data_IF_163266024749
#
_entry.id   IF_163266024749
#
_cell.length_a   1.000
_cell.length_b   1.000
_cell.length_c   1.000
_cell.angle_alpha   90.00
_cell.angle_beta   90.00
_cell.angle_gamma   90.00
#
_symmetry.space_group_name_H-M   'P 1'
#
loop_
_entity.id
_entity.type
_entity.pdbx_description
1 polymer ?
#
# COMPACT_ATOMS: atom_id res chain seq x y z
N UNK A 1 -52.89 21.64 28.47
CA UNK A 1 -53.23 20.73 27.09
C UNK A 1 -53.63 21.68 26.53
N UNK A 2 -54.02 22.62 25.91
CA UNK A 2 -54.34 23.77 25.04
C UNK A 2 -53.57 24.17 24.24
N UNK A 3 -52.01 24.18 24.62
CA UNK A 3 -51.27 25.12 23.70
C UNK A 3 -50.32 24.70 22.83
N UNK A 4 -50.53 23.09 22.73
CA UNK A 4 -49.89 22.28 21.21
C UNK A 4 -50.69 22.03 20.08
N UNK A 5 -52.04 22.09 20.48
CA UNK A 5 -53.31 22.10 19.35
C UNK A 5 -53.49 23.11 18.69
N UNK A 6 -52.92 25.02 19.13
CA UNK A 6 -52.79 25.82 18.36
C UNK A 6 -51.52 25.61 17.16
N UNK A 7 -50.29 25.24 17.85
CA UNK A 7 -49.10 24.98 16.58
C UNK A 7 -49.44 24.73 15.19
N UNK A 8 -49.63 23.20 15.78
CA UNK A 8 -50.58 22.30 14.76
C UNK A 8 -51.19 22.97 13.72
N UNK A 9 -52.17 23.63 14.17
CA UNK A 9 -52.86 24.70 13.45
C UNK A 9 -52.03 25.51 12.38
N UNK A 10 -51.29 26.04 12.95
CA UNK A 10 -50.33 27.10 12.21
C UNK A 10 -49.67 26.05 10.90
N UNK A 11 -48.86 25.03 11.45
CA UNK A 11 -47.99 23.97 10.55
C UNK A 11 -48.94 23.84 9.30
N UNK A 12 -49.93 23.27 9.69
CA UNK A 12 -50.99 22.68 8.76
C UNK A 12 -51.41 23.55 7.34
N UNK A 13 -51.44 25.18 7.74
CA UNK A 13 -51.85 26.08 6.76
C UNK A 13 -50.54 26.79 5.96
N UNK A 14 -49.14 25.99 6.35
CA UNK A 14 -48.25 26.41 5.32
C UNK A 14 -47.84 25.29 4.35
N UNK A 15 -48.80 24.56 4.47
CA UNK A 15 -48.74 23.18 4.33
C UNK A 15 -49.47 23.20 2.72
N UNK A 16 -50.64 23.68 3.01
CA UNK A 16 -51.81 23.53 1.57
C UNK A 16 -51.54 24.29 0.98
N UNK A 17 -50.79 25.41 0.84
CA UNK A 17 -50.96 26.58 -0.08
C UNK A 17 -49.41 25.76 -1.58
N UNK A 18 -50.02 25.62 -2.35
CA UNK A 18 -49.01 24.92 -3.78
C UNK A 18 -47.45 25.28 -3.79
N UNK A 19 -47.30 25.25 -4.57
CA UNK A 19 -46.51 23.88 -5.40
C UNK A 19 -44.79 23.78 -5.80
N UNK A 20 -44.43 23.37 -5.97
CA UNK A 20 -44.27 22.40 -7.28
C UNK A 20 -43.46 20.81 -6.62
N UNK A 21 -44.16 19.83 -7.51
CA UNK A 21 -43.67 18.35 -7.17
C UNK A 21 -42.67 18.47 -8.00
N UNK A 22 -41.57 17.69 -8.05
CA UNK A 22 -40.73 16.48 -8.97
C UNK A 22 -40.30 15.11 -8.37
N UNK A 23 -41.33 14.55 -8.25
CA UNK A 23 -40.50 13.38 -7.64
C UNK A 23 -39.97 12.74 -8.93
N UNK A 24 -39.07 11.64 -8.75
CA UNK A 24 -39.19 10.30 -7.80
C UNK A 24 -38.03 10.02 -7.27
N UNK A 25 -38.17 10.02 -5.68
CA UNK A 25 -38.00 8.60 -5.35
C UNK A 25 -36.41 7.85 -5.03
N UNK A 26 -35.34 7.76 -3.93
CA UNK A 26 -36.52 6.19 -2.57
C UNK A 26 -35.61 7.17 -1.52
N UNK A 27 -36.30 6.65 -0.27
CA UNK A 27 -35.98 6.80 0.87
C UNK A 27 -34.54 5.94 1.15
N UNK A 28 -33.47 6.65 2.40
CA UNK A 28 -33.51 5.79 3.78
C UNK A 28 -32.24 6.50 4.23
N UNK A 29 -32.84 6.87 5.77
CA UNK A 29 -31.94 7.28 6.37
C UNK A 29 -30.17 7.54 6.19
N UNK A 30 -29.38 9.13 6.46
CA UNK A 30 -28.43 9.02 6.96
C UNK A 30 -28.61 8.91 8.63
N UNK A 31 -27.75 7.64 9.07
CA UNK A 31 -26.72 7.74 10.48
C UNK A 31 -25.35 7.70 9.99
N UNK A 32 -25.11 8.97 10.92
CA UNK A 32 -23.88 9.06 10.84
C UNK A 32 -22.84 7.58 11.47
N UNK A 33 -21.75 6.87 11.22
CA UNK A 33 -21.01 6.20 11.83
C UNK A 33 -19.70 5.80 10.72
N UNK A 34 -18.52 6.50 10.70
CA UNK A 34 -17.19 5.52 10.73
C UNK A 34 -16.96 4.53 9.50
N UNK A 35 -16.07 5.04 8.87
CA UNK A 35 -14.82 4.44 7.79
C UNK A 35 -15.36 3.04 7.36
N UNK A 36 -15.95 3.59 5.37
CA UNK A 36 -15.94 2.58 4.32
C UNK A 36 -14.58 2.39 4.07
N UNK A 37 -13.80 1.74 4.21
CA UNK A 37 -12.50 1.26 3.13
C UNK A 37 -13.63 0.28 2.74
N UNK A 38 -13.91 0.50 1.09
CA UNK A 38 -14.22 -0.86 0.56
C UNK A 38 -13.24 -1.40 -0.02
N UNK A 39 -13.23 -2.32 0.42
CA UNK A 39 -12.47 -4.03 -0.07
C UNK A 39 -13.19 -4.90 -0.86
N UNK A 40 -13.57 -4.80 -2.24
CA UNK A 40 -13.44 -6.19 -2.67
C UNK A 40 -12.93 -7.00 -2.37
N UNK A 41 -12.98 -7.97 -1.16
CA UNK A 41 -12.71 -9.29 -0.45
C UNK A 41 -12.98 -9.97 -1.79
N UNK A 42 -11.51 -10.75 -2.24
CA UNK A 42 -11.25 -11.99 -2.87
C UNK A 42 -12.52 -13.36 -1.89
N UNK A 43 -13.28 -14.25 -2.95
CA UNK A 43 -13.65 -15.31 -1.94
C UNK A 43 -13.13 -16.03 -1.03
N UNK A 44 -11.66 -16.06 -0.76
CA UNK A 44 -10.88 -16.27 0.19
C UNK A 44 -11.30 -15.91 1.46
N UNK A 45 -10.77 -14.75 1.32
CA UNK A 45 -11.26 -13.73 2.26
C UNK A 45 -12.23 -13.98 3.52
N UNK A 46 -13.36 -14.37 2.33
CA UNK A 46 -15.04 -14.75 2.85
C UNK A 46 -15.07 -15.71 3.58
N UNK A 47 -13.81 -17.01 3.22
CA UNK A 47 -14.17 -18.05 3.96
C UNK A 47 -13.17 -18.14 5.02
N UNK A 48 -12.19 -17.29 5.76
CA UNK A 48 -11.77 -17.19 6.56
C UNK A 48 -12.38 -16.28 7.22
N UNK A 49 -12.82 -15.02 7.38
CA UNK A 49 -13.57 -14.36 7.80
C UNK A 49 -14.87 -15.08 8.62
N UNK A 50 -15.62 -16.42 7.59
CA UNK A 50 -16.88 -16.85 7.77
C UNK A 50 -16.16 -17.99 8.96
N UNK A 51 -15.45 -18.59 8.78
CA UNK A 51 -14.45 -19.73 9.81
C UNK A 51 -14.27 -18.86 11.27
N UNK A 52 -13.63 -18.00 11.08
CA UNK A 52 -13.35 -17.31 11.98
C UNK A 52 -14.68 -16.88 12.97
N UNK A 53 -15.42 -16.27 11.78
CA UNK A 53 -16.87 -16.04 12.89
C UNK A 53 -17.55 -17.11 13.09
N UNK A 54 -18.01 -18.49 12.41
CA UNK A 54 -18.00 -19.63 12.63
C UNK A 54 -17.71 -20.06 14.21
N UNK A 55 -16.34 -20.09 13.99
CA UNK A 55 -15.76 -20.27 15.52
C UNK A 55 -15.67 -19.62 16.66
N UNK A 56 -16.09 -18.37 16.41
CA UNK A 56 -16.49 -17.50 17.61
C UNK A 56 -18.07 -17.58 17.91
N UNK A 57 -19.16 -18.03 17.12
CA UNK A 57 -20.13 -18.47 17.07
C UNK A 57 -20.34 -19.42 18.22
N UNK A 58 -19.40 -20.68 17.39
CA UNK A 58 -19.77 -21.98 18.35
C UNK A 58 -19.02 -21.63 19.77
N UNK A 59 -18.38 -20.99 20.19
CA UNK A 59 -17.25 -20.87 21.41
C UNK A 59 -18.91 -20.20 21.92
N UNK A 60 -19.24 -19.37 21.70
CA UNK A 60 -20.05 -18.26 22.51
C UNK A 60 -21.24 -18.99 22.66
N UNK A 61 -21.92 -19.85 21.97
CA UNK A 61 -23.00 -20.63 21.71
C UNK A 61 -22.83 -21.76 22.84
N UNK A 62 -21.15 -22.28 22.25
CA UNK A 62 -21.30 -23.94 22.82
C UNK A 62 -20.76 -24.60 24.09
N UNK A 63 -20.86 -23.77 24.85
CA UNK A 63 -21.13 -24.27 26.56
C UNK A 63 -21.99 -24.18 27.61
N UNK A 64 -23.34 -24.01 26.56
CA UNK A 64 -24.85 -24.50 27.51
C UNK A 64 -26.09 -25.11 27.09
N UNK A 65 -25.51 -25.86 25.80
CA UNK A 65 -26.43 -26.45 24.74
C UNK A 65 -26.46 -27.40 24.41
N UNK A 66 -25.27 -28.59 24.20
CA UNK A 66 -25.14 -29.32 23.51
C UNK A 66 -23.74 -30.05 24.20
N UNK A 67 -24.41 -31.09 24.70
CA UNK A 67 -23.43 -32.29 25.31
C UNK A 67 -22.50 -33.48 24.08
N UNK A 68 -21.64 -32.49 23.96
CA UNK A 68 -21.13 -33.10 22.91
C UNK A 68 -20.05 -34.54 23.75
N UNK A 69 -19.85 -36.05 23.00
CA UNK A 69 -19.08 -36.48 23.61
C UNK A 69 -17.28 -35.63 22.95
N UNK A 70 -17.01 -36.76 23.46
CA UNK A 70 -15.39 -36.14 23.83
C UNK A 70 -15.09 -37.40 22.61
N UNK A 71 -14.91 -36.84 21.88
CA UNK A 71 -13.98 -37.15 20.49
C UNK A 71 -13.72 -36.46 19.62
N UNK A 72 -13.32 -34.97 20.41
CA UNK A 72 -13.16 -33.85 19.62
C UNK A 72 -11.45 -33.20 19.44
N UNK A 73 -10.67 -33.31 18.27
CA UNK A 73 -9.55 -33.17 18.87
C UNK A 73 -9.40 -31.53 19.80
N UNK A 74 -8.38 -31.52 20.92
CA UNK A 74 -8.17 -30.76 21.68
C UNK A 74 -8.20 -29.21 20.72
N UNK A 75 -8.27 -28.02 21.41
CA UNK A 75 -8.26 -26.60 20.83
C UNK A 75 -6.79 -26.50 20.54
N UNK A 76 -5.79 -27.03 21.43
CA UNK A 76 -4.38 -27.19 21.19
C UNK A 76 -3.66 -27.53 20.49
N UNK A 77 -4.38 -29.06 19.88
CA UNK A 77 -4.25 -29.02 18.59
C UNK A 77 -4.60 -28.78 17.10
N UNK A 78 -5.64 -28.14 17.06
CA UNK A 78 -6.26 -26.88 16.18
C UNK A 78 -5.28 -25.61 16.33
N UNK A 79 -5.16 -25.05 17.37
CA UNK A 79 -4.15 -24.38 17.67
C UNK A 79 -2.19 -24.35 17.07
N UNK A 80 -2.44 -25.59 17.23
CA UNK A 80 -0.65 -25.80 17.15
C UNK A 80 -0.64 -26.42 15.61
N UNK A 81 -2.22 -27.04 14.99
CA UNK A 81 -2.16 -27.33 13.36
C UNK A 81 -2.06 -25.73 12.70
N UNK A 82 -2.75 -24.70 13.34
CA UNK A 82 -2.85 -23.46 12.73
C UNK A 82 -1.43 -22.79 12.55
N UNK A 83 -0.39 -22.83 13.88
CA UNK A 83 0.25 -22.33 13.94
C UNK A 83 1.60 -22.89 13.34
N UNK A 84 1.57 -24.56 13.04
CA UNK A 84 2.38 -25.21 12.00
C UNK A 84 1.81 -24.95 10.61
N UNK A 85 1.02 -24.57 10.27
CA UNK A 85 0.32 -23.91 8.81
C UNK A 85 0.66 -22.68 8.58
N UNK A 86 0.74 -21.97 9.59
CA UNK A 86 1.13 -20.30 9.26
C UNK A 86 2.82 -20.64 8.99
N UNK A 87 3.73 -21.20 9.86
CA UNK A 87 5.26 -21.50 10.20
C UNK A 87 5.71 -22.48 9.38
N UNK A 88 5.23 -23.00 8.33
CA UNK A 88 5.95 -24.31 7.54
C UNK A 88 6.33 -23.69 6.12
N UNK A 89 7.48 -23.85 5.79
CA UNK A 89 7.46 -23.19 4.57
C UNK A 89 6.80 -24.22 3.62
N UNK A 90 5.60 -23.64 3.04
CA UNK A 90 5.10 -25.06 2.08
C UNK A 90 5.69 -25.02 0.61
N UNK A 91 6.14 -26.68 0.70
CA UNK A 91 6.30 -26.82 -0.39
C UNK A 91 5.38 -26.89 -1.58
N UNK A 92 4.54 -26.43 -1.35
CA UNK A 92 3.79 -26.34 -2.80
C UNK A 92 3.59 -24.17 -3.08
N UNK A 93 4.21 -23.44 -2.29
CA UNK A 93 4.35 -22.22 -2.70
C UNK A 93 6.18 -22.11 -3.23
N UNK A 94 6.66 -22.74 -2.27
CA UNK A 94 8.55 -23.27 -2.90
C UNK A 94 8.39 -23.61 -4.36
N UNK A 95 7.58 -24.58 -4.69
CA UNK A 95 7.30 -25.60 -6.05
C UNK A 95 6.58 -24.18 -6.84
N UNK A 96 5.82 -23.35 -6.46
CA UNK A 96 5.23 -22.70 -7.40
C UNK A 96 5.55 -21.49 -7.79
N UNK A 97 6.93 -20.62 -6.56
CA UNK A 97 7.61 -20.01 -6.98
C UNK A 97 8.58 -20.58 -8.02
N UNK A 98 9.46 -21.48 -7.71
CA UNK A 98 10.23 -22.36 -8.80
C UNK A 98 9.70 -22.11 -10.09
N UNK A 99 8.36 -22.93 -10.33
CA UNK A 99 7.81 -22.64 -11.68
C UNK A 99 8.32 -21.19 -11.94
N UNK A 100 7.20 -20.29 -11.64
CA UNK A 100 7.83 -18.63 -12.28
C UNK A 100 8.65 -18.48 -12.42
N UNK A 101 9.49 -18.53 -11.77
CA UNK A 101 11.22 -18.63 -11.19
C UNK A 101 11.76 -19.04 -12.98
N UNK A 102 11.54 -20.27 -13.23
CA UNK A 102 11.69 -20.97 -14.36
C UNK A 102 11.13 -20.89 -15.41
N UNK A 103 9.81 -19.91 -15.90
CA UNK A 103 9.08 -19.21 -16.73
C UNK A 103 10.12 -17.78 -17.03
N UNK A 104 10.24 -17.61 -15.69
CA UNK A 104 11.38 -16.26 -16.35
C UNK A 104 12.37 -16.39 -16.53
N UNK A 105 13.25 -17.31 -16.87
CA UNK A 105 14.79 -18.03 -17.19
C UNK A 105 15.57 -18.02 -16.22
N UNK A 106 14.94 -18.65 -14.84
CA UNK A 106 15.58 -18.71 -13.65
C UNK A 106 15.59 -20.29 -13.45
N UNK A 107 16.33 -20.72 -14.05
CA UNK A 107 16.33 -22.69 -14.21
C UNK A 107 17.61 -23.10 -13.27
N UNK A 108 17.23 -24.40 -12.63
CA UNK A 108 18.18 -24.95 -12.11
C UNK A 108 18.38 -24.74 -10.53
N UNK A 109 17.19 -24.15 -9.92
CA UNK A 109 17.14 -23.61 -8.33
C UNK A 109 16.39 -24.27 -7.24
N UNK A 110 17.03 -25.14 -6.93
CA UNK A 110 17.07 -26.01 -5.63
C UNK A 110 15.86 -25.51 -4.89
N UNK A 111 15.72 -26.72 -4.13
CA UNK A 111 14.56 -26.12 -2.85
C UNK A 111 15.54 -24.92 -1.93
N UNK A 112 16.38 -24.96 -1.37
CA UNK A 112 17.63 -24.97 -0.53
C UNK A 112 18.06 -23.18 -0.92
N UNK A 113 17.90 -22.93 -2.66
CA UNK A 113 18.01 -21.37 -3.21
C UNK A 113 16.83 -20.78 -3.28
N UNK A 114 16.01 -21.27 -3.18
CA UNK A 114 14.37 -20.74 -3.31
C UNK A 114 14.14 -20.33 -1.87
N UNK A 115 14.28 -21.17 -0.71
CA UNK A 115 14.63 -20.85 0.96
C UNK A 115 15.49 -19.21 0.85
N UNK A 116 16.22 -19.30 0.59
CA UNK A 116 17.52 -18.10 0.67
C UNK A 116 17.02 -17.53 -0.40
N UNK A 117 16.38 -16.77 -1.50
CA UNK A 117 15.92 -15.85 -2.03
C UNK A 117 14.45 -15.25 -1.30
N UNK A 118 13.65 -16.01 -0.69
CA UNK A 118 12.82 -15.70 0.10
C UNK A 118 13.04 -14.73 1.41
N UNK A 119 14.18 -15.91 1.77
CA UNK A 119 14.87 -14.89 3.39
C UNK A 119 15.50 -13.62 3.09
N UNK A 120 16.14 -13.54 1.95
CA UNK A 120 16.27 -12.27 1.31
C UNK A 120 15.39 -11.36 0.79
N UNK A 121 14.09 -11.78 0.64
CA UNK A 121 13.03 -10.94 0.78
C UNK A 121 12.78 -10.63 -0.92
N UNK A 122 13.36 -11.94 -1.84
CA UNK A 122 12.86 -12.21 -3.26
C UNK A 122 12.01 -12.91 -3.30
N UNK A 123 10.91 -12.35 -4.06
CA UNK A 123 9.68 -13.22 -4.60
C UNK A 123 9.44 -13.22 -6.25
N UNK A 124 8.88 -14.27 -6.84
CA UNK A 124 8.62 -14.44 -8.28
C UNK A 124 7.84 -12.92 -8.55
N UNK A 125 6.95 -12.68 -7.71
CA UNK A 125 5.98 -11.65 -7.84
C UNK A 125 6.81 -10.69 -7.97
N UNK A 126 7.95 -10.13 -7.13
CA UNK A 126 8.43 -9.04 -7.22
C UNK A 126 9.40 -8.82 -8.56
N UNK A 127 10.09 -10.05 -8.62
CA UNK A 127 11.17 -10.35 -10.11
C UNK A 127 10.50 -10.10 -11.65
N UNK A 128 9.39 -10.51 -11.29
CA UNK A 128 8.02 -10.19 -12.60
C UNK A 128 7.90 -8.79 -12.97
N UNK A 129 7.25 -8.15 -11.71
CA UNK A 129 7.34 -6.68 -12.16
C UNK A 129 8.49 -6.04 -12.21
N UNK A 130 9.72 -6.35 -11.49
CA UNK A 130 10.95 -5.65 -12.22
C UNK A 130 11.01 -5.91 -13.49
N UNK A 131 10.85 -7.21 -14.18
CA UNK A 131 11.32 -7.56 -15.64
C UNK A 131 9.84 -6.84 -16.15
N UNK A 132 8.59 -6.43 -16.25
CA UNK A 132 7.32 -5.94 -16.75
C UNK A 132 7.91 -4.25 -17.02
N UNK A 133 8.41 -3.65 -15.66
CA UNK A 133 9.24 -2.66 -15.92
C UNK A 133 10.12 -2.09 -16.94
N UNK A 134 10.89 -3.23 -17.82
CA UNK A 134 12.00 -3.24 -18.68
C UNK A 134 13.04 -3.56 -18.29
N UNK A 135 13.08 -3.82 -17.59
CA UNK A 135 14.23 -4.66 -16.60
C UNK A 135 14.48 -5.96 -16.97
N UNK A 136 14.92 -7.22 -18.39
CA UNK A 136 14.13 -8.75 -18.67
C UNK A 136 15.60 -9.16 -18.40
N UNK A 137 16.93 -8.49 -18.43
CA UNK A 137 17.92 -9.73 -18.94
C UNK A 137 18.91 -9.18 -17.00
N UNK A 138 17.87 -9.59 -16.18
CA UNK A 138 18.60 -9.53 -14.62
C UNK A 138 18.83 -10.93 -14.41
N UNK A 139 19.97 -10.89 -13.64
CA UNK A 139 20.38 -11.77 -12.79
C UNK A 139 20.13 -12.28 -11.80
N UNK A 140 19.90 -12.96 -10.91
CA UNK A 140 19.43 -13.34 -9.77
C UNK A 140 20.05 -12.47 -8.74
N UNK A 141 21.35 -12.40 -8.45
CA UNK A 141 22.14 -11.30 -7.65
C UNK A 141 21.93 -10.38 -8.20
N UNK A 142 21.50 -9.83 -9.18
CA UNK A 142 21.38 -8.41 -9.35
C UNK A 142 19.52 -8.37 -8.82
N UNK A 143 18.65 -9.48 -8.69
CA UNK A 143 17.25 -8.70 -8.17
C UNK A 143 17.58 -9.17 -6.75
N UNK A 144 18.48 -9.53 -5.84
CA UNK A 144 18.71 -9.89 -4.71
C UNK A 144 19.23 -8.45 -4.14
N UNK A 145 20.00 -8.24 -4.90
CA UNK A 145 20.79 -6.79 -4.92
C UNK A 145 19.66 -5.25 -4.72
N UNK A 146 18.90 -5.52 -5.57
CA UNK A 146 18.03 -4.34 -5.70
C UNK A 146 17.15 -4.57 -4.93
N UNK A 147 16.51 -5.72 -4.03
CA UNK A 147 15.89 -5.77 -2.73
C UNK A 147 16.87 -5.75 -1.31
N UNK A 148 17.98 -5.90 -1.51
CA UNK A 148 18.37 -5.65 -0.08
C UNK A 148 19.11 -4.07 -0.23
N UNK A 149 18.35 -3.27 -1.38
CA UNK A 149 18.79 -1.23 -1.26
C UNK A 149 17.18 -1.02 -1.29
N UNK A 150 16.14 -2.00 -0.79
CA UNK A 150 15.24 -1.27 -0.43
C UNK A 150 14.81 -0.57 -1.88
N UNK A 151 15.38 -1.72 -2.98
CA UNK A 151 14.34 -0.71 -4.37
C UNK A 151 13.09 -1.63 -4.64
N UNK A 152 12.10 -0.84 -4.58
CA UNK A 152 10.94 -2.06 -4.79
C UNK A 152 10.61 -1.44 -6.37
N UNK A 153 9.30 -2.19 -6.94
CA UNK A 153 8.71 -2.30 -7.97
C UNK A 153 8.09 -1.02 -8.51
N UNK A 154 7.29 -0.78 -7.38
CA UNK A 154 6.81 0.82 -7.59
C UNK A 154 7.68 2.08 -7.69
N UNK A 155 8.66 1.81 -6.85
CA UNK A 155 9.75 3.16 -7.39
C UNK A 155 10.35 3.29 -8.42
N UNK A 156 10.48 1.90 -8.56
CA UNK A 156 11.45 1.88 -10.25
C UNK A 156 10.29 2.83 -11.01
N UNK A 157 8.79 2.51 -11.32
CA UNK A 157 7.76 2.41 -11.98
C UNK A 157 7.62 3.77 -11.96
N UNK A 158 7.61 4.74 -10.72
CA UNK A 158 7.46 6.10 -10.29
C UNK A 158 8.31 6.78 -11.17
N UNK A 159 9.46 6.11 -10.75
CA UNK A 159 10.74 7.01 -11.14
C UNK A 159 10.41 7.16 -13.06
N UNK A 160 10.26 6.32 -13.76
CA UNK A 160 9.84 6.02 -15.14
C UNK A 160 8.66 6.62 -15.23
N UNK A 161 7.68 7.04 -14.61
CA UNK A 161 6.50 7.35 -14.76
C UNK A 161 6.88 9.52 -14.43
N UNK A 162 7.74 9.70 -13.44
CA UNK A 162 8.63 10.87 -13.61
C UNK A 162 9.60 11.05 -14.78
N UNK A 163 9.52 10.32 -15.77
CA UNK A 163 10.67 10.74 -16.99
C UNK A 163 12.08 10.25 -17.11
N UNK A 164 12.31 9.41 -15.86
CA UNK A 164 13.57 8.89 -15.55
C UNK A 164 14.22 7.62 -16.50
N UNK A 165 15.23 7.28 -17.39
CA UNK A 165 15.41 6.28 -18.00
C UNK A 165 16.55 5.58 -17.02
N UNK A 166 16.58 5.12 -15.78
CA UNK A 166 17.09 4.71 -15.11
C UNK A 166 17.80 2.98 -15.11
N UNK A 167 18.99 3.26 -14.91
CA UNK A 167 19.65 1.47 -14.95
C UNK A 167 19.20 0.73 -13.59
N UNK A 168 19.51 -0.13 -13.12
CA UNK A 168 19.80 -0.86 -12.35
C UNK A 168 20.81 -0.10 -10.87
N UNK A 169 21.79 -0.16 -11.45
CA UNK A 169 22.38 0.74 -10.36
C UNK A 169 22.47 2.39 -10.16
N UNK A 170 21.90 3.17 -10.99
CA UNK A 170 21.16 4.39 -10.75
C UNK A 170 19.85 3.98 -10.02
N UNK A 171 19.01 3.24 -10.00
CA UNK A 171 18.36 2.70 -8.69
C UNK A 171 18.50 2.33 -7.52
N UNK A 172 19.60 1.78 -7.55
CA UNK A 172 20.50 1.19 -6.23
C UNK A 172 20.79 2.40 -5.26
N UNK A 173 21.35 3.37 -6.33
CA UNK A 173 22.71 4.35 -5.89
C UNK A 173 21.29 5.46 -5.29
N UNK A 174 20.33 5.87 -5.75
CA UNK A 174 19.81 6.65 -5.60
C UNK A 174 18.70 6.00 -4.33
N UNK A 175 18.30 4.77 -3.78
CA UNK A 175 17.95 3.92 -2.36
C UNK A 175 19.07 4.22 -1.46
N UNK A 176 20.11 4.04 -2.03
CA UNK A 176 21.72 4.23 -0.82
C UNK A 176 21.31 5.51 -0.72
N UNK A 177 21.20 6.65 -1.13
CA UNK A 177 20.77 7.79 -0.74
C UNK A 177 19.45 8.70 -0.57
N UNK A 178 18.48 7.51 -0.03
CA UNK A 178 17.61 7.60 0.75
C UNK A 178 16.49 8.68 -0.41
N UNK A 179 16.47 8.75 -1.89
CA UNK A 179 15.93 9.51 -2.82
C UNK A 179 15.02 8.50 -3.10
N UNK A 180 13.50 9.45 -3.03
CA UNK A 180 12.12 8.66 -3.18
C UNK A 180 11.65 9.17 -4.38
N UNK A 181 10.59 8.54 -4.84
CA UNK A 181 9.83 9.38 -6.44
C UNK A 181 9.04 9.89 -5.50
N UNK A 182 8.52 10.62 -4.41
CA UNK A 182 7.56 10.82 -3.46
C UNK A 182 8.22 12.53 -3.49
N UNK A 183 9.55 12.01 -3.12
CA UNK A 183 11.22 13.64 -2.74
C UNK A 183 10.62 14.16 -4.10
N UNK A 184 11.21 13.33 -5.44
CA UNK A 184 11.72 13.82 -6.60
C UNK A 184 10.11 14.06 -7.08
N UNK A 185 9.05 13.89 -7.11
CA UNK A 185 7.56 14.19 -7.65
C UNK A 185 7.59 15.98 -6.98
N UNK A 186 7.58 15.82 -5.81
CA UNK A 186 7.10 17.20 -5.25
C UNK A 186 8.52 18.26 -5.65
N UNK A 187 9.44 17.57 -6.06
CA UNK A 187 9.94 18.94 -6.90
C UNK A 187 9.96 18.95 -8.01
N UNK A 188 9.58 17.86 -9.16
CA UNK A 188 8.67 18.51 -9.93
C UNK A 188 7.52 18.84 -9.78
N UNK A 189 6.62 19.22 -8.77
CA UNK A 189 5.59 20.16 -8.23
C UNK A 189 5.93 21.51 -8.09
N UNK A 190 7.16 21.49 -7.73
CA UNK A 190 7.76 22.92 -7.79
C UNK A 190 8.29 23.77 -8.87
N UNK A 191 8.15 22.93 -9.60
CA UNK A 191 8.83 23.37 -11.11
C UNK A 191 10.32 22.55 -11.77
N UNK A 192 10.87 21.75 -11.00
CA UNK A 192 12.08 20.76 -11.30
C UNK A 192 12.26 19.89 -11.82
N UNK A 193 11.30 20.07 -13.11
CA UNK A 193 11.13 18.97 -13.50
C UNK A 193 12.54 18.52 -14.68
N UNK A 194 13.77 18.88 -14.57
CA UNK A 194 14.66 18.33 -15.62
C UNK A 194 15.86 18.56 -14.48
N UNK A 195 15.76 18.18 -13.31
CA UNK A 195 16.90 17.90 -11.99
C UNK A 195 17.08 16.28 -11.96
N UNK A 196 18.61 16.05 -12.48
CA UNK A 196 19.37 15.18 -12.42
C UNK A 196 19.18 14.08 -11.51
N UNK A 197 19.72 12.86 -11.75
CA UNK A 197 19.92 12.11 -9.98
C UNK A 197 20.71 12.30 -9.53
N UNK A 198 21.73 12.78 -9.54
CA UNK A 198 23.17 13.51 -9.27
C UNK A 198 22.92 14.81 -8.10
N UNK A 199 21.74 15.48 -8.89
CA UNK A 199 21.34 16.67 -8.31
C UNK A 199 20.12 16.05 -6.88
N UNK A 200 19.22 15.09 -7.25
CA UNK A 200 18.51 14.07 -6.92
C UNK A 200 19.05 14.18 -5.07
N UNK A 201 20.26 13.15 -5.31
CA UNK A 201 21.16 12.73 -4.48
C UNK A 201 22.15 13.55 -3.48
N UNK A 202 22.35 15.02 -4.12
CA UNK A 202 23.07 15.90 -3.67
C UNK A 202 22.04 16.66 -2.54
N UNK A 203 20.79 17.06 -3.42
CA UNK A 203 20.22 17.56 -2.34
C UNK A 203 19.72 16.67 -0.98
N UNK A 204 19.33 15.27 -1.06
CA UNK A 204 18.74 14.09 0.01
C UNK A 204 20.23 14.37 0.77
N UNK A 205 21.79 13.99 0.69
CA UNK A 205 23.14 13.72 1.31
C UNK A 205 22.79 15.42 1.94
N UNK A 206 22.75 16.34 0.97
CA UNK A 206 22.71 17.53 2.15
C UNK A 206 21.38 17.75 3.01
N UNK A 207 20.55 16.96 3.37
CA UNK A 207 19.50 17.32 3.95
C UNK A 207 18.14 18.46 3.43
N UNK A 208 18.30 19.28 2.26
CA UNK A 208 17.39 19.87 1.54
C UNK A 208 16.27 18.88 1.79
N UNK A 209 15.36 19.51 2.63
CA UNK A 209 13.80 19.63 2.20
C UNK A 209 12.86 20.06 0.93
N UNK A 210 11.79 19.02 0.74
CA UNK A 210 10.78 20.09 -0.11
C UNK A 210 10.08 20.81 0.39
N UNK A 211 9.71 20.89 1.39
CA UNK A 211 9.16 22.09 2.32
C UNK A 211 10.12 23.30 2.24
N UNK A 212 11.33 22.96 2.51
CA UNK A 212 12.06 24.44 2.65
C UNK A 212 12.62 24.68 1.43
N UNK A 213 13.04 23.87 0.13
CA UNK A 213 12.97 24.44 -1.24
C UNK A 213 11.59 25.18 -1.80
N UNK A 214 10.19 24.79 -1.17
CA UNK A 214 9.04 25.22 -1.30
C UNK A 214 9.06 26.88 -0.56
N UNK A 215 9.59 26.79 0.70
CA UNK A 215 9.72 28.16 1.21
C UNK A 215 10.55 29.08 1.04
N UNK A 216 12.02 28.62 0.18
CA UNK A 216 12.90 29.68 -0.33
C UNK A 216 12.37 29.86 -1.96
N UNK A 217 11.98 29.11 -2.90
CA UNK A 217 11.25 29.78 -3.83
C UNK A 217 10.12 30.84 -4.02
N UNK A 218 8.95 30.79 -2.68
CA UNK A 218 8.57 31.91 -1.77
C UNK A 218 9.03 32.43 -1.53
N UNK A 219 10.20 32.99 -0.88
CA UNK A 219 10.52 34.25 -1.08
C UNK A 219 11.48 34.18 -1.94
N UNK A 220 11.85 34.00 -2.85
CA UNK A 220 12.39 34.58 -4.16
C UNK A 220 11.15 35.04 -4.74
N UNK A 221 9.42 34.90 -4.59
CA UNK A 221 8.88 35.70 -5.06
C UNK A 221 8.27 34.98 -6.30
N UNK A 222 8.73 33.48 -6.30
CA UNK A 222 7.90 32.12 -7.54
C UNK A 222 9.12 32.34 -8.26
N UNK A 223 9.97 32.88 -8.09
CA UNK A 223 10.97 32.40 -9.24
C UNK A 223 11.67 31.28 -8.97
N UNK A 224 12.43 30.18 -9.23
CA UNK A 224 12.52 29.15 -9.35
C UNK A 224 14.30 28.84 -8.87
N UNK A 225 14.80 28.87 -7.80
CA UNK A 225 16.28 28.96 -7.42
C UNK A 225 17.14 27.57 -8.12
N UNK A 226 18.17 28.29 -7.97
CA UNK A 226 18.84 26.57 -8.66
C UNK A 226 19.06 25.69 -7.66
N UNK A 227 19.46 24.38 -7.72
CA UNK A 227 19.67 23.58 -6.75
C UNK A 227 20.97 23.95 -6.26
N UNK A 228 22.06 24.49 -6.85
CA UNK A 228 23.03 24.71 -6.06
C UNK A 228 22.76 26.26 -4.57
N UNK A 229 21.57 26.51 -5.22
CA UNK A 229 21.47 28.09 -4.50
C UNK A 229 20.78 27.35 -3.27
N UNK A 230 19.38 26.26 -3.65
CA UNK A 230 19.14 25.69 -2.22
C UNK A 230 20.06 24.84 -1.72
N UNK A 231 20.81 24.17 -1.92
CA UNK A 231 22.00 23.51 -0.93
C UNK A 231 22.42 25.16 -0.31
N UNK A 232 23.10 25.86 -0.99
CA UNK A 232 23.82 26.96 -0.19
C UNK A 232 23.10 27.68 0.67
N UNK A 233 21.50 27.79 1.07
CA UNK A 233 20.52 28.23 1.42
C UNK A 233 20.11 27.31 2.80
N UNK A 234 20.20 26.06 2.53
CA UNK A 234 20.27 24.88 3.62
C UNK A 234 21.31 25.38 4.38
N UNK A 235 22.37 24.84 3.72
CA UNK A 235 24.00 25.31 4.82
C UNK A 235 24.53 26.67 5.26
N UNK A 236 23.85 27.60 4.99
CA UNK A 236 24.06 28.97 5.65
C UNK A 236 22.91 28.98 6.72
N UNK A 237 21.70 28.11 7.05
CA UNK A 237 20.73 28.30 8.22
C UNK A 237 20.78 27.11 9.24
N UNK A 238 22.07 26.41 8.68
CA UNK A 238 22.18 25.81 9.85
C UNK A 238 23.35 26.24 10.90
#
# INVERSE_FOLDING_TARGET
MAAKFQKLKEELKSLEQGEILSRPVVKKDRTNGLFQFGLSSPGWIRKILLAGFLGSFLLYAGVNYFGVSTNSPSVGDSVTTFQNWVNQPDEELLQGMGAWMEEMGYTDLSKEDLIELREQGVTATYTLRIRDLGYTDLTLDEVVRLQQNDVSSTFAAMMKELGYNLTIEDLIELRQHDVTAYFTSNLHDLGYTDITTEELIRLKDTGVSTREAKAFVEQQGGELPSIEELIRHHISNQ
#
